data_IF_283915804125
#
_entry.id   IF_283915804125
#
_cell.length_a   1.000
_cell.length_b   1.000
_cell.length_c   1.000
_cell.angle_alpha   90.00
_cell.angle_beta   90.00
_cell.angle_gamma   90.00
#
_symmetry.space_group_name_H-M   'P 1'
#
loop_
_entity.id
_entity.type
_entity.pdbx_description
1 polymer ?
#
# COMPACT_ATOMS: atom_id res chain seq x y z
N UNK A 1 7.65 -3.43 -9.78
CA UNK A 1 7.48 -2.12 -9.39
C UNK A 1 6.49 -1.21 -9.72
N UNK A 2 5.49 -1.00 -8.96
CA UNK A 2 4.31 -0.05 -9.16
C UNK A 2 4.39 1.30 -8.06
N UNK A 3 4.03 2.26 -8.89
CA UNK A 3 4.02 3.59 -8.48
C UNK A 3 2.25 3.95 -7.56
N UNK A 4 1.69 2.28 -7.26
CA UNK A 4 0.79 2.38 -6.72
C UNK A 4 0.73 2.62 -5.44
N UNK A 5 1.57 1.92 -4.59
CA UNK A 5 1.81 2.16 -3.34
C UNK A 5 2.45 3.61 -2.91
N UNK A 6 2.76 4.49 -3.64
CA UNK A 6 3.06 5.99 -3.34
C UNK A 6 1.89 6.88 -3.52
N UNK A 7 0.96 6.32 -4.23
CA UNK A 7 -0.54 7.28 -4.59
C UNK A 7 -1.60 6.61 -2.97
N UNK A 8 -1.45 5.45 -2.93
CA UNK A 8 -2.20 4.88 -1.48
C UNK A 8 -1.83 5.79 -0.22
N UNK A 9 -0.22 5.82 -0.19
CA UNK A 9 0.04 6.22 1.13
C UNK A 9 0.07 7.80 0.98
N UNK A 10 0.22 8.51 -0.21
CA UNK A 10 -0.20 9.71 -0.28
C UNK A 10 -1.63 10.17 -0.11
N UNK A 11 -3.12 9.58 -0.68
CA UNK A 11 -4.12 9.59 -0.07
C UNK A 11 -4.26 8.86 1.05
N UNK A 12 -3.94 8.17 1.63
CA UNK A 12 -4.02 8.04 2.88
C UNK A 12 -3.72 9.29 4.03
N UNK A 13 -2.61 9.91 3.51
CA UNK A 13 -1.90 10.80 4.78
C UNK A 13 -2.59 12.04 4.39
N UNK A 14 -3.10 11.98 2.86
CA UNK A 14 -3.41 13.52 3.02
C UNK A 14 -5.24 13.74 3.47
N UNK A 15 -6.13 12.42 2.82
CA UNK A 15 -7.38 12.04 3.03
C UNK A 15 -7.75 11.70 4.19
N UNK A 16 -7.10 10.61 4.30
CA UNK A 16 -6.91 9.71 6.07
C UNK A 16 -7.27 8.18 5.60
N UNK A 17 -7.90 7.68 6.76
CA UNK A 17 -7.66 6.18 6.35
C UNK A 17 -8.97 5.18 5.89
N UNK A 18 -9.77 5.84 5.78
CA UNK A 18 -11.04 5.48 4.72
C UNK A 18 -10.85 5.49 3.13
N UNK A 19 -10.41 6.76 2.86
CA UNK A 19 -10.10 6.87 1.58
C UNK A 19 -8.53 6.45 1.25
N UNK A 20 -7.66 6.29 2.06
CA UNK A 20 -6.46 5.60 1.64
C UNK A 20 -6.75 3.68 1.75
N UNK A 21 -8.03 3.57 2.38
CA UNK A 21 -8.55 2.25 1.84
C UNK A 21 -9.26 2.02 1.08
N UNK A 22 -10.24 2.76 0.53
CA UNK A 22 -10.71 2.71 -1.24
C UNK A 22 -10.21 3.03 -1.98
N UNK A 23 -8.70 4.28 -2.23
CA UNK A 23 -8.16 3.97 -3.34
C UNK A 23 -7.02 2.76 -3.27
N UNK A 24 -6.28 2.54 -1.72
CA UNK A 24 -6.01 1.33 -1.89
C UNK A 24 -6.46 -0.08 -2.75
N UNK A 25 -7.87 -0.32 -1.94
CA UNK A 25 -8.45 -1.70 -2.51
C UNK A 25 -8.62 -1.49 -3.78
N UNK A 26 -9.10 -0.17 -4.40
CA UNK A 26 -10.06 -0.33 -5.43
C UNK A 26 -8.79 -0.26 -7.14
N UNK A 27 -7.85 0.60 -6.51
CA UNK A 27 -6.50 0.79 -7.56
C UNK A 27 -5.97 -0.41 -7.86
N UNK A 28 -5.54 -1.40 -6.82
CA UNK A 28 -4.91 -2.79 -6.56
C UNK A 28 -5.69 -3.63 -7.68
N UNK A 29 -7.01 -3.72 -6.85
CA UNK A 29 -8.11 -4.43 -7.52
C UNK A 29 -7.89 -4.50 -8.98
N UNK A 30 -8.13 -3.15 -9.68
CA UNK A 30 -8.52 -2.57 -11.15
C UNK A 30 -7.04 -3.35 -12.15
N UNK A 31 -5.50 -3.32 -11.34
CA UNK A 31 -4.37 -3.27 -11.96
C UNK A 31 -4.26 -4.38 -12.43
N UNK A 32 -4.99 -5.52 -11.30
CA UNK A 32 -4.97 -7.01 -11.41
C UNK A 32 -5.67 -7.46 -12.22
N UNK A 33 -6.63 -6.97 -12.22
CA UNK A 33 -8.16 -7.61 -12.98
C UNK A 33 -7.73 -7.16 -14.28
N UNK A 34 -7.14 -6.23 -14.94
CA UNK A 34 -6.35 -5.63 -16.46
C UNK A 34 -5.23 -6.21 -16.69
N UNK A 35 -4.25 -6.67 -15.66
CA UNK A 35 -2.70 -7.48 -15.74
C UNK A 35 -3.21 -8.62 -16.50
N UNK A 36 -2.33 -9.50 -16.73
CA UNK A 36 -1.87 -11.21 -16.72
C UNK A 36 -2.04 -11.82 -15.54
N UNK A 37 -2.18 -11.29 -14.32
CA UNK A 37 -2.37 -11.67 -13.26
C UNK A 37 -3.80 -12.08 -12.07
N UNK A 38 -5.18 -11.67 -12.88
CA UNK A 38 -6.11 -11.55 -12.24
C UNK A 38 -6.67 -12.07 -10.64
N UNK A 39 -5.83 -13.25 -10.60
CA UNK A 39 -5.76 -14.53 -9.88
C UNK A 39 -5.67 -13.22 -7.98
N UNK A 40 -4.86 -12.37 -8.28
CA UNK A 40 -4.51 -11.62 -7.71
C UNK A 40 -5.43 -10.60 -7.15
N UNK A 41 -6.76 -10.09 -7.77
CA UNK A 41 -7.42 -8.96 -7.57
C UNK A 41 -8.00 -8.78 -6.64
N UNK A 42 -8.58 -9.80 -5.72
CA UNK A 42 -9.04 -10.04 -4.54
C UNK A 42 -8.38 -9.91 -3.18
N UNK A 43 -7.41 -10.31 -3.62
CA UNK A 43 -5.98 -10.17 -2.38
C UNK A 43 -5.18 -9.56 -2.50
N UNK A 44 -5.48 -8.61 -3.49
CA UNK A 44 -4.54 -7.15 -3.78
C UNK A 44 -6.19 -6.30 -2.96
N UNK A 45 -7.13 -6.49 -3.65
CA UNK A 45 -8.45 -5.52 -3.06
C UNK A 45 -7.88 -5.39 -1.59
N UNK A 46 -8.40 -6.79 -0.69
CA UNK A 46 -8.20 -6.79 0.54
C UNK A 46 -6.53 -6.04 1.06
N UNK A 47 -5.59 -6.27 0.60
CA UNK A 47 -4.37 -6.11 1.58
C UNK A 47 -4.22 -4.76 0.95
N UNK A 48 -4.17 -4.40 -0.44
CA UNK A 48 -3.56 -2.57 -0.62
C UNK A 48 -4.81 -1.67 0.34
N UNK A 49 -5.99 -2.34 0.11
CA UNK A 49 -7.29 -1.69 1.32
C UNK A 49 -6.82 -1.32 2.77
N UNK A 50 -6.66 -2.23 3.20
CA UNK A 50 -6.34 -2.55 4.80
C UNK A 50 -4.81 -1.54 4.81
N UNK A 51 -4.06 -1.99 3.60
CA UNK A 51 -2.50 -1.02 3.75
C UNK A 51 -2.79 0.66 3.90
N UNK A 52 -3.98 0.76 2.95
CA UNK A 52 -4.48 2.59 3.05
C UNK A 52 -4.82 2.95 4.26
N UNK A 53 -5.37 1.48 4.80
CA UNK A 53 -6.45 2.27 6.09
C UNK A 53 -5.34 2.01 7.42
N UNK A 54 -4.33 1.35 7.24
CA UNK A 54 -3.32 1.60 8.77
C UNK A 54 -2.34 2.98 8.06
N UNK A 55 -1.87 2.73 6.74
CA UNK A 55 -1.46 4.48 6.58
C UNK A 55 -1.89 5.79 6.75
N UNK A 56 -3.29 5.67 7.26
CA UNK A 56 -4.22 6.84 7.32
C UNK A 56 -4.43 7.33 8.44
N UNK A 57 -3.84 6.26 9.53
CA UNK A 57 -3.86 6.81 11.08
C UNK A 57 -3.24 7.79 11.30
N UNK A 58 -3.66 8.57 12.65
CA UNK A 58 -3.51 10.15 12.47
C UNK A 58 -2.89 10.18 14.19
N UNK A 59 -2.05 11.28 14.65
CA UNK A 59 -1.64 11.25 15.66
C UNK A 59 -0.49 10.50 16.37
N UNK A 60 -0.64 10.27 17.52
CA UNK A 60 0.40 9.26 18.36
C UNK A 60 0.37 7.86 17.19
N UNK A 61 -0.80 7.46 16.80
CA UNK A 61 -0.82 5.95 16.48
C UNK A 61 -0.17 5.78 15.19
N UNK A 62 0.16 6.68 14.00
CA UNK A 62 0.79 6.98 13.30
C UNK A 62 2.08 6.25 12.80
N UNK A 63 2.91 6.22 13.68
CA UNK A 63 3.90 5.02 13.90
C UNK A 63 3.86 3.75 13.29
N UNK A 64 2.52 3.53 14.56
CA UNK A 64 2.40 2.09 14.84
C UNK A 64 1.50 1.64 13.20
N UNK A 65 0.36 2.95 12.81
CA UNK A 65 -0.12 2.47 10.99
C UNK A 65 0.93 2.59 9.80
N UNK A 66 1.69 2.92 10.04
CA UNK A 66 3.26 2.59 9.09
C UNK A 66 3.60 1.23 9.67
N UNK A 67 3.73 0.82 10.51
CA UNK A 67 3.99 -0.69 10.68
C UNK A 67 3.21 -1.85 10.51
N UNK A 68 1.63 -1.27 10.86
CA UNK A 68 0.68 -2.41 10.24
C UNK A 68 0.67 -2.30 8.82
N UNK A 69 0.59 -1.05 8.48
CA UNK A 69 0.37 -1.01 6.58
C UNK A 69 1.41 -2.31 6.24
N UNK A 70 3.33 -1.86 6.75
CA UNK A 70 4.28 -2.77 6.23
C UNK A 70 3.48 -4.20 6.24
N UNK A 71 3.45 -4.54 7.50
CA UNK A 71 3.17 -5.97 7.81
C UNK A 71 1.58 -6.82 7.20
N UNK A 72 1.05 -5.58 6.60
CA UNK A 72 -0.41 -6.17 5.87
C UNK A 72 0.29 -6.60 5.02
N UNK A 73 0.88 -5.52 3.73
CA UNK A 73 1.61 -5.26 2.56
C UNK A 73 2.72 -6.52 2.22
N UNK A 74 3.39 -6.55 3.07
CA UNK A 74 4.29 -7.71 2.92
C UNK A 74 4.20 -8.88 3.09
N UNK A 75 3.62 -9.32 4.50
CA UNK A 75 2.83 -10.52 5.40
C UNK A 75 1.78 -11.07 4.58
N UNK A 76 0.87 -10.29 4.30
CA UNK A 76 -0.65 -10.67 3.19
C UNK A 76 0.11 -11.25 2.21
N UNK A 77 0.90 -10.40 1.11
CA UNK A 77 1.55 -11.58 -0.18
C UNK A 77 2.65 -12.46 0.43
N UNK A 78 3.58 -12.29 1.04
CA UNK A 78 4.02 -13.46 1.38
C UNK A 78 3.34 -14.38 1.55
N UNK A 79 2.30 -14.32 2.96
CA UNK A 79 1.55 -15.58 3.06
C UNK A 79 0.15 -15.92 1.90
N UNK A 80 0.03 -15.36 0.89
CA UNK A 80 -1.01 -15.35 -0.23
C UNK A 80 0.21 -16.23 -0.95
N UNK A 81 1.04 -16.27 -1.49
CA UNK A 81 2.44 -16.84 -1.94
C UNK A 81 2.63 -18.19 -1.44
N UNK A 82 3.02 -17.86 -0.36
CA UNK A 82 2.78 -19.37 0.11
C UNK A 82 1.71 -20.25 -0.12
N UNK A 83 0.60 -20.02 -0.05
CA UNK A 83 -0.95 -21.12 -0.42
C UNK A 83 -1.22 -20.91 -1.93
N UNK A 84 -0.39 -20.43 -3.01
CA UNK A 84 -0.67 -20.20 -4.38
C UNK A 84 0.30 -20.59 -5.09
N UNK A 85 1.86 -20.63 -4.58
CA UNK A 85 2.78 -20.55 -5.32
C UNK A 85 4.09 -21.62 -4.76
N UNK A 86 3.95 -21.79 -3.08
CA UNK A 86 4.92 -22.50 -2.11
C UNK A 86 5.50 -21.35 -1.66
N UNK A 87 6.51 -22.24 -0.53
CA UNK A 87 7.32 -21.46 0.10
C UNK A 87 8.39 -20.83 -0.59
N UNK A 88 9.07 -21.51 -1.28
CA UNK A 88 9.92 -20.74 -2.10
C UNK A 88 9.77 -19.31 -2.57
N UNK A 89 8.48 -19.20 -3.66
CA UNK A 89 8.08 -18.11 -4.00
C UNK A 89 7.89 -17.02 -3.35
N UNK A 90 7.19 -17.25 -1.65
CA UNK A 90 6.73 -16.23 -1.17
C UNK A 90 8.20 -15.62 -0.36
N UNK A 91 9.66 -16.43 -0.18
CA UNK A 91 10.76 -15.85 0.20
C UNK A 91 11.39 -14.60 -0.65
N UNK A 92 11.23 -15.04 -1.90
CA UNK A 92 12.12 -14.43 -2.77
C UNK A 92 10.88 -12.65 -3.08
N UNK A 93 9.68 -12.77 -2.78
CA UNK A 93 8.97 -12.04 -2.75
C UNK A 93 9.05 -10.63 -1.20
N UNK A 94 9.57 -11.58 -0.11
CA UNK A 94 9.34 -10.55 1.11
C UNK A 94 10.47 -9.32 0.30
N UNK A 95 11.65 -9.29 -0.26
CA UNK A 95 12.72 -8.35 -0.28
C UNK A 95 11.68 -7.29 -1.29
N UNK A 96 11.65 -7.66 -2.65
CA UNK A 96 10.81 -6.68 -3.37
C UNK A 96 9.99 -5.97 -3.02
N UNK A 97 8.85 -6.57 -2.42
CA UNK A 97 7.33 -5.87 -1.50
C UNK A 97 8.08 -5.12 -0.56
N UNK A 98 8.97 -5.46 0.51
CA UNK A 98 9.24 -4.48 1.63
C UNK A 98 9.99 -3.60 1.40
N UNK A 99 10.63 -3.68 0.12
CA UNK A 99 11.48 -2.13 -1.07
C UNK A 99 10.63 -1.24 -1.56
N UNK A 100 9.49 -2.04 -2.24
CA UNK A 100 8.54 -1.68 -3.10
C UNK A 100 7.26 -0.56 -1.72
N UNK A 101 7.11 -1.24 -0.61
CA UNK A 101 6.63 -0.37 0.50
C UNK A 101 7.29 1.09 0.99
N UNK A 102 8.19 0.55 1.22
CA UNK A 102 9.16 2.05 1.50
C UNK A 102 9.24 2.78 1.00
N UNK A 103 9.61 2.85 -0.48
CA UNK A 103 9.48 3.60 -1.38
C UNK A 103 8.23 4.05 -1.68
N UNK A 104 7.13 3.70 -1.41
CA UNK A 104 5.86 3.78 -1.39
C UNK A 104 5.39 5.14 -0.17
N UNK A 105 6.33 4.55 1.15
CA UNK A 105 5.92 5.99 2.01
C UNK A 105 6.67 7.11 1.90
N UNK A 106 8.23 6.76 1.23
CA UNK A 106 8.75 7.81 0.90
C UNK A 106 8.45 8.66 0.33
N UNK A 107 7.82 8.06 -0.83
CA UNK A 107 7.21 9.39 -1.84
C UNK A 107 6.17 9.61 -2.06
N UNK A 108 4.68 9.17 -1.22
CA UNK A 108 3.79 9.49 -1.08
C UNK A 108 3.67 10.82 0.18
N UNK A 109 4.37 10.06 1.62
CA UNK A 109 4.63 11.60 2.13
C UNK A 109 5.50 12.82 1.46
N UNK A 110 6.87 12.43 0.52
CA UNK A 110 7.22 13.48 -0.57
C UNK A 110 5.81 14.56 -0.95
N UNK A 111 5.00 14.11 -1.68
CA UNK A 111 4.16 13.92 -2.33
C UNK A 111 2.75 14.99 -1.45
N UNK A 112 2.69 14.43 -0.04
CA UNK A 112 2.20 14.81 0.55
C UNK A 112 2.26 16.37 0.89
N UNK A 113 3.67 16.35 1.26
CA UNK A 113 4.50 17.75 1.87
C UNK A 113 4.57 18.88 0.68
N UNK A 114 4.54 18.44 -0.58
CA UNK A 114 4.88 19.57 -2.02
C UNK A 114 3.24 19.84 -1.95
N UNK A 115 2.60 19.18 -1.73
CA UNK A 115 0.95 19.18 -2.24
C UNK A 115 0.42 20.57 -0.90
N UNK A 116 0.60 19.84 0.08
CA UNK A 116 0.22 20.77 1.42
C UNK A 116 1.09 22.46 1.19
N UNK A 117 2.36 22.64 0.98
CA UNK A 117 3.22 23.78 0.53
C UNK A 117 2.51 24.52 -0.49
N UNK A 118 2.19 23.67 -1.99
CA UNK A 118 1.31 24.84 -3.12
C UNK A 118 0.21 25.25 -2.05
N UNK A 119 -0.78 24.32 -1.85
CA UNK A 119 -1.99 24.87 -1.12
C UNK A 119 -1.64 26.41 -0.17
N UNK A 120 -0.65 26.25 0.58
CA UNK A 120 -0.48 27.23 1.59
C UNK A 120 0.15 28.55 0.98
N UNK A 121 0.65 28.54 -0.36
CA UNK A 121 1.19 29.46 -0.94
C UNK A 121 -0.20 30.08 -1.85
N UNK A 122 -1.20 29.87 -1.46
CA UNK A 122 -2.27 30.37 -2.64
C UNK A 122 -3.31 30.96 -1.32
#
# INVERSE_FOLDING_TARGET
MTLVDAGIYFTAFYLGKKEGAIVGGLSAFLINLLSSAPQWMFISLFIHGAQGYFAGLKGGYRPLGLLLATVVMVGGYALSSVFMYGTGASIAELVPNFCQNGLGIVIGWLLYQAFKRVQSNK
#
